data_IF_755260345863
#
_entry.id   IF_755260345863
#
_cell.length_a   1.000
_cell.length_b   1.000
_cell.length_c   1.000
_cell.angle_alpha   90.00
_cell.angle_beta   90.00
_cell.angle_gamma   90.00
#
_symmetry.space_group_name_H-M   'P 1'
#
loop_
_entity.id
_entity.type
_entity.pdbx_description
1 polymer ?
#
# COMPACT_ATOMS: atom_id res chain seq x y z
N UNK A 1 -22.40 -1.08 0.47
CA UNK A 1 -21.61 -2.22 -0.47
C UNK A 1 -22.22 -3.01 -1.60
N UNK A 2 -21.72 -3.52 -2.35
CA UNK A 2 -22.36 -4.15 -3.41
C UNK A 2 -22.86 -5.51 -3.04
N UNK A 3 -23.79 -6.29 -2.67
CA UNK A 3 -24.58 -7.58 -2.20
C UNK A 3 -23.41 -8.92 -2.71
N UNK A 4 -23.69 -9.69 -2.64
CA UNK A 4 -22.99 -10.77 -3.52
C UNK A 4 -23.79 -11.39 -4.37
N UNK A 5 -25.11 -11.36 -4.62
CA UNK A 5 -26.21 -12.11 -5.73
C UNK A 5 -25.65 -10.56 -7.16
N UNK A 6 -25.70 -9.47 -6.52
CA UNK A 6 -25.73 -8.61 -7.66
C UNK A 6 -24.08 -8.58 -8.38
N UNK A 7 -22.63 -8.98 -7.22
CA UNK A 7 -21.73 -9.12 -8.16
C UNK A 7 -21.73 -10.53 -8.50
N UNK A 8 -22.17 -11.46 -8.02
CA UNK A 8 -22.33 -12.44 -8.99
C UNK A 8 -23.13 -12.53 -10.13
N UNK A 9 -23.80 -11.43 -10.72
CA UNK A 9 -24.75 -11.28 -11.84
C UNK A 9 -23.95 -10.26 -12.83
N UNK A 10 -22.86 -9.56 -11.82
CA UNK A 10 -21.89 -8.74 -12.90
C UNK A 10 -21.05 -9.47 -13.61
N UNK A 11 -20.61 -10.51 -12.72
CA UNK A 11 -18.87 -11.53 -13.15
C UNK A 11 -19.92 -12.47 -14.25
N UNK A 12 -21.09 -12.93 -14.30
CA UNK A 12 -21.61 -13.91 -15.46
C UNK A 12 -22.18 -13.10 -16.29
N UNK A 13 -22.61 -12.21 -16.17
CA UNK A 13 -22.34 -10.91 -17.49
C UNK A 13 -21.22 -10.66 -17.85
N UNK A 14 -20.36 -10.71 -17.65
CA UNK A 14 -18.78 -9.85 -18.25
C UNK A 14 -18.25 -10.68 -18.89
N UNK A 15 -18.53 -10.51 -20.24
CA UNK A 15 -17.89 -11.33 -20.96
C UNK A 15 -16.53 -10.60 -21.97
N UNK A 16 -15.62 -11.26 -21.84
CA UNK A 16 -14.47 -10.98 -21.58
C UNK A 16 -14.27 -10.42 -22.93
N UNK A 17 -14.53 -11.04 -24.02
CA UNK A 17 -14.57 -10.99 -24.96
C UNK A 17 -14.73 -8.89 -25.67
N UNK A 18 -15.79 -8.81 -24.77
CA UNK A 18 -16.75 -7.66 -25.39
C UNK A 18 -16.13 -6.73 -24.19
N UNK A 19 -15.61 -6.90 -23.35
CA UNK A 19 -15.57 -6.03 -22.07
C UNK A 19 -13.96 -5.17 -23.35
N UNK A 20 -12.91 -6.12 -23.34
CA UNK A 20 -11.61 -6.11 -23.81
C UNK A 20 -11.67 -5.22 -25.68
N UNK A 21 -13.01 -6.06 -26.33
CA UNK A 21 -12.38 -5.35 -27.44
C UNK A 21 -12.90 -3.62 -27.99
N UNK A 22 -13.20 -3.05 -26.27
CA UNK A 22 -13.57 -1.60 -26.25
C UNK A 22 -12.48 -0.82 -25.99
N UNK A 23 -10.97 -1.42 -25.92
CA UNK A 23 -10.04 -1.03 -25.53
C UNK A 23 -8.70 -1.33 -26.67
N UNK A 24 -8.83 -2.96 -27.07
CA UNK A 24 -8.00 -3.70 -27.91
C UNK A 24 -8.54 -3.95 -29.31
N UNK A 25 -7.98 -3.76 -30.17
CA UNK A 25 -8.33 -3.97 -31.39
C UNK A 25 -8.13 -5.85 -31.50
N UNK A 26 -9.19 -6.51 -31.32
CA UNK A 26 -8.91 -7.99 -31.57
C UNK A 26 -8.97 -8.75 -32.47
N UNK A 27 -8.35 -9.36 -33.16
CA UNK A 27 -8.45 -10.78 -34.13
C UNK A 27 -8.56 -12.10 -33.92
N UNK A 28 -9.54 -12.60 -34.11
CA UNK A 28 -9.83 -14.15 -34.41
C UNK A 28 -8.30 -14.76 -34.94
N UNK A 29 -7.85 -15.98 -33.62
CA UNK A 29 -6.83 -16.82 -34.03
C UNK A 29 -7.50 -18.15 -33.10
N UNK A 30 -8.00 -19.10 -34.36
CA UNK A 30 -8.35 -20.33 -33.69
C UNK A 30 -9.52 -20.15 -32.86
N UNK A 31 -9.79 -21.09 -31.59
CA UNK A 31 -10.71 -20.72 -30.42
C UNK A 31 -10.70 -19.18 -29.89
N UNK A 32 -9.91 -18.58 -30.13
CA UNK A 32 -9.21 -17.80 -28.94
C UNK A 32 -8.96 -15.83 -29.80
N UNK A 33 -8.96 -14.91 -29.52
CA UNK A 33 -8.75 -13.52 -30.32
C UNK A 33 -7.66 -13.35 -29.62
N UNK A 34 -6.90 -12.03 -30.20
CA UNK A 34 -5.32 -11.75 -30.21
C UNK A 34 -4.95 -10.24 -30.43
N UNK A 35 -4.31 -9.77 -29.56
CA UNK A 35 -4.59 -8.07 -29.77
C UNK A 35 -3.07 -7.40 -29.53
N UNK A 36 -2.68 -6.64 -29.72
CA UNK A 36 -1.68 -6.06 -29.02
C UNK A 36 -1.85 -6.04 -27.72
N UNK A 37 -1.10 -6.21 -26.43
CA UNK A 37 -1.00 -5.74 -25.16
C UNK A 37 -1.42 -3.95 -24.40
N UNK A 38 -2.30 -3.89 -23.97
CA UNK A 38 -2.64 -2.51 -23.29
C UNK A 38 -1.89 -1.68 -22.22
N UNK A 39 -0.99 -2.89 -21.58
CA UNK A 39 -0.67 -3.23 -20.34
C UNK A 39 1.12 -2.83 -20.39
N UNK A 40 1.30 -2.81 -21.53
CA UNK A 40 3.12 -2.47 -21.83
C UNK A 40 2.99 -2.24 -23.54
N UNK A 41 4.50 -1.88 -23.87
CA UNK A 41 4.77 -1.19 -25.23
C UNK A 41 4.88 -2.84 -25.82
N UNK A 42 3.81 -3.04 -26.93
CA UNK A 42 3.90 -4.44 -27.88
C UNK A 42 3.96 -3.67 -28.88
N UNK A 43 5.07 -4.70 -29.52
CA UNK A 43 5.21 -4.25 -30.96
C UNK A 43 4.45 -6.03 -31.74
N UNK A 44 4.42 -6.80 -31.08
CA UNK A 44 3.38 -8.00 -32.16
C UNK A 44 2.36 -8.55 -31.29
N UNK A 45 1.26 -8.90 -31.36
CA UNK A 45 -0.02 -8.90 -31.10
C UNK A 45 0.31 -10.39 -30.09
N UNK A 46 0.56 -9.73 -28.61
CA UNK A 46 0.83 -11.14 -27.86
C UNK A 46 -0.49 -11.28 -26.36
N UNK A 47 -1.21 -10.27 -26.43
CA UNK A 47 -2.24 -10.28 -25.41
C UNK A 47 -3.64 -11.00 -26.36
N UNK A 48 -3.89 -12.50 -25.56
CA UNK A 48 -4.76 -13.67 -25.65
C UNK A 48 -5.96 -12.78 -24.88
N UNK A 49 -7.29 -13.45 -25.42
CA UNK A 49 -8.36 -13.38 -25.15
C UNK A 49 -8.78 -14.64 -25.40
N UNK A 50 -9.22 -15.37 -24.08
CA UNK A 50 -10.56 -16.68 -24.57
C UNK A 50 -11.83 -16.61 -23.82
N UNK A 51 -12.63 -16.25 -24.98
CA UNK A 51 -14.15 -16.67 -24.76
C UNK A 51 -14.42 -18.02 -23.56
N UNK A 52 -13.96 -18.91 -24.26
CA UNK A 52 -14.11 -20.82 -23.02
C UNK A 52 -14.03 -20.35 -21.85
N UNK A 53 -12.86 -19.71 -21.41
CA UNK A 53 -12.20 -19.63 -20.33
C UNK A 53 -12.52 -18.50 -19.60
N UNK A 54 -13.50 -17.24 -20.21
CA UNK A 54 -13.57 -15.66 -19.59
C UNK A 54 -12.44 -14.80 -19.21
N UNK A 55 -11.27 -15.04 -19.62
CA UNK A 55 -10.20 -14.48 -19.26
C UNK A 55 -9.64 -14.09 -20.60
N UNK A 56 -8.61 -13.24 -20.08
CA UNK A 56 -7.44 -12.88 -21.30
C UNK A 56 -6.19 -13.13 -20.28
N UNK A 57 -5.41 -13.38 -20.95
CA UNK A 57 -3.51 -13.36 -20.81
C UNK A 57 -2.41 -12.27 -21.76
N UNK A 58 -1.66 -11.98 -21.31
CA UNK A 58 -0.54 -11.48 -21.84
C UNK A 58 0.54 -12.40 -22.11
N UNK A 59 1.33 -13.14 -22.89
CA UNK A 59 2.41 -14.38 -23.09
C UNK A 59 3.74 -13.11 -23.16
N UNK A 60 3.56 -12.14 -22.98
CA UNK A 60 5.09 -10.96 -23.10
C UNK A 60 5.31 -10.50 -21.49
N UNK A 61 4.14 -9.85 -21.21
CA UNK A 61 4.53 -9.37 -19.85
C UNK A 61 3.66 -10.42 -18.55
N UNK A 62 2.96 -11.06 -18.77
CA UNK A 62 2.01 -11.98 -17.57
C UNK A 62 0.95 -11.41 -17.40
N UNK A 63 0.63 -10.18 -17.56
CA UNK A 63 -0.69 -9.73 -16.87
C UNK A 63 -1.48 -10.07 -17.98
N UNK A 64 -2.75 -10.26 -16.87
CA UNK A 64 -4.18 -11.10 -17.52
C UNK A 64 -4.97 -11.17 -16.22
N UNK A 65 -6.12 -11.82 -16.66
CA UNK A 65 -6.78 -12.09 -15.59
C UNK A 65 -8.52 -12.07 -16.23
N UNK A 66 -9.65 -12.18 -15.72
CA UNK A 66 -10.84 -11.70 -15.63
C UNK A 66 -11.28 -10.04 -15.91
N UNK A 67 -12.57 -10.23 -16.52
CA UNK A 67 -12.88 -8.80 -17.33
C UNK A 67 -12.82 -7.63 -15.93
N UNK A 68 -13.10 -7.84 -14.75
CA UNK A 68 -13.09 -6.85 -13.75
C UNK A 68 -11.60 -6.97 -13.38
N UNK A 69 -10.66 -7.55 -13.78
CA UNK A 69 -9.16 -7.71 -13.35
C UNK A 69 -8.64 -6.83 -14.50
N UNK A 70 -9.04 -7.07 -15.83
CA UNK A 70 -8.76 -6.16 -16.89
C UNK A 70 -9.46 -4.74 -16.82
N UNK A 71 -10.31 -4.12 -16.28
CA UNK A 71 -11.04 -3.24 -16.06
C UNK A 71 -10.28 -2.36 -15.30
N UNK A 72 -10.04 -3.54 -13.89
CA UNK A 72 -9.35 -2.71 -12.41
C UNK A 72 -7.48 -2.12 -12.86
N UNK A 73 -7.05 -2.75 -13.53
CA UNK A 73 -5.83 -2.69 -14.23
C UNK A 73 -5.58 -1.66 -15.30
N UNK A 74 -7.10 -1.29 -16.49
CA UNK A 74 -6.60 -0.67 -17.69
C UNK A 74 -7.33 0.64 -17.56
N UNK A 75 -8.03 0.93 -16.04
CA UNK A 75 -9.08 1.94 -15.79
C UNK A 75 -8.27 2.72 -13.93
N UNK A 76 -7.48 1.83 -13.97
CA UNK A 76 -6.69 2.27 -12.59
C UNK A 76 -7.86 1.92 -11.70
N UNK A 77 -8.60 1.12 -11.94
CA UNK A 77 -9.88 1.46 -10.67
C UNK A 77 -9.67 0.33 -9.37
N UNK A 78 -10.61 0.51 -8.47
CA UNK A 78 -10.38 -0.34 -7.36
C UNK A 78 -11.56 -1.81 -8.08
N UNK A 79 -11.62 -2.50 -6.60
CA UNK A 79 -12.41 -3.85 -7.57
C UNK A 79 -13.75 -3.48 -7.62
N UNK A 80 -14.61 -2.84 -6.52
CA UNK A 80 -15.28 -2.14 -5.97
C UNK A 80 -16.02 -0.92 -7.15
N UNK A 81 -15.25 -0.38 -7.68
CA UNK A 81 -15.72 0.85 -8.87
C UNK A 81 -15.03 -0.24 -10.11
N UNK A 82 -14.94 -1.12 -10.05
CA UNK A 82 -14.39 -1.99 -11.59
C UNK A 82 -15.99 -2.78 -12.31
N UNK A 83 -16.79 -3.70 -10.62
CA UNK A 83 -17.66 -3.74 -10.67
C UNK A 83 -18.51 -2.73 -11.25
N UNK A 84 -18.71 -1.37 -10.44
CA UNK A 84 -19.67 -0.65 -10.92
C UNK A 84 -19.14 0.04 -12.29
N UNK A 85 -18.71 -0.44 -13.19
CA UNK A 85 -18.25 0.17 -14.41
C UNK A 85 -18.67 -0.94 -14.83
N UNK A 86 -18.48 -2.04 -15.01
CA UNK A 86 -19.13 -3.39 -16.16
C UNK A 86 -20.80 -3.59 -15.01
N UNK A 87 -21.00 -3.63 -14.35
CA UNK A 87 -23.21 -3.29 -13.94
C UNK A 87 -23.52 -2.01 -14.76
N UNK A 88 -23.16 -0.73 -15.02
CA UNK A 88 -23.06 -0.09 -16.45
C UNK A 88 -23.07 0.23 -17.72
N UNK A 89 -21.97 -1.14 -17.69
CA UNK A 89 -22.52 -1.87 -19.31
C UNK A 89 -23.06 -2.42 -19.55
N UNK A 90 -23.47 -3.62 -18.46
CA UNK A 90 -24.47 -4.56 -18.87
C UNK A 90 -25.93 -4.14 -17.95
N UNK A 91 -25.91 -2.70 -17.85
CA UNK A 91 -27.19 -2.41 -17.30
C UNK A 91 -27.72 -3.40 -15.94
N UNK A 92 -26.89 -3.70 -15.18
CA UNK A 92 -27.08 -4.18 -14.24
C UNK A 92 -27.44 -3.58 -12.80
N UNK A 93 -28.76 -3.11 -12.33
CA UNK A 93 -29.00 -2.42 -11.37
C UNK A 93 -27.96 -2.63 -10.02
N UNK A 94 -27.17 -2.00 -9.46
CA UNK A 94 -26.54 -2.49 -7.98
C UNK A 94 -27.46 -1.75 -6.83
N UNK A 95 -27.75 -3.37 -6.10
CA UNK A 95 -28.55 -3.10 -4.95
C UNK A 95 -26.99 -3.00 -4.11
N UNK A 96 -27.52 -1.77 -3.85
CA UNK A 96 -26.70 -1.36 -2.62
C UNK A 96 -26.76 -1.63 -1.04
N UNK A 97 -26.30 -2.70 -0.56
CA UNK A 97 -26.83 -3.15 0.83
C UNK A 97 -26.29 -1.73 1.85
N UNK A 98 -27.58 -1.20 2.29
CA UNK A 98 -26.96 -0.08 3.51
C UNK A 98 -26.31 -0.99 4.33
N UNK A 99 -24.75 -0.10 4.60
CA UNK A 99 -23.91 -0.63 5.61
C UNK A 99 -24.95 -0.54 6.64
N UNK A 100 -24.31 -0.94 8.32
CA UNK A 100 -24.98 -1.46 9.26
C UNK A 100 -24.50 -0.09 9.93
N UNK A 101 -24.78 0.65 11.49
CA UNK A 101 -23.73 1.55 11.48
C UNK A 101 -22.39 1.08 12.35
N UNK A 102 -22.22 0.04 12.73
CA UNK A 102 -20.92 -0.45 13.05
C UNK A 102 -20.24 -1.07 11.79
N UNK A 103 -20.45 -1.25 10.37
CA UNK A 103 -19.78 -1.58 9.42
C UNK A 103 -19.13 -0.01 9.27
N UNK A 104 -20.03 1.38 9.28
CA UNK A 104 -19.76 2.14 8.76
C UNK A 104 -18.79 2.97 9.77
N UNK A 105 -19.00 2.46 10.78
CA UNK A 105 -17.79 2.45 11.96
C UNK A 105 -16.71 2.11 11.78
N UNK A 106 -16.46 0.98 11.76
CA UNK A 106 -15.35 0.55 10.71
C UNK A 106 -14.26 0.80 9.85
N UNK A 107 -15.12 1.13 8.68
CA UNK A 107 -14.96 1.61 7.80
C UNK A 107 -14.30 3.15 7.99
N UNK A 108 -15.38 4.32 9.13
CA UNK A 108 -14.68 5.31 8.85
C UNK A 108 -12.84 5.26 10.43
N UNK A 109 -13.57 4.74 10.89
CA UNK A 109 -11.97 4.05 11.99
C UNK A 109 -10.70 3.53 11.37
N UNK A 110 -11.13 2.34 10.17
CA UNK A 110 -9.99 2.74 9.25
C UNK A 110 -9.55 3.40 8.62
N UNK A 111 -10.65 4.45 7.94
CA UNK A 111 -9.86 5.09 7.36
C UNK A 111 -9.23 6.28 8.29
N UNK A 112 -9.76 6.70 9.38
CA UNK A 112 -9.15 7.50 10.33
C UNK A 112 -7.68 7.41 10.65
N UNK A 113 -7.02 5.90 11.12
CA UNK A 113 -5.95 5.17 10.89
C UNK A 113 -5.14 5.60 10.05
N UNK A 114 -5.61 5.15 8.71
CA UNK A 114 -4.89 5.34 7.33
C UNK A 114 -4.56 7.12 7.31
N UNK A 115 -5.43 7.92 7.74
CA UNK A 115 -4.91 9.25 7.86
C UNK A 115 -3.82 9.61 8.97
N UNK A 116 -4.07 9.02 10.07
CA UNK A 116 -2.79 9.43 10.79
C UNK A 116 -1.44 8.78 10.59
N UNK A 117 -1.65 7.51 9.80
CA UNK A 117 -0.54 6.88 9.59
C UNK A 117 0.41 8.18 8.72
N UNK A 118 -0.31 7.96 7.45
CA UNK A 118 0.11 9.07 6.42
C UNK A 118 0.32 10.47 7.30
N UNK A 119 0.05 10.96 7.50
CA UNK A 119 0.56 12.48 8.82
C UNK A 119 1.55 11.80 9.37
N UNK A 120 1.48 10.54 10.62
CA UNK A 120 2.58 10.26 10.65
C UNK A 120 4.35 10.05 10.09
N UNK A 121 3.65 9.34 8.82
CA UNK A 121 4.65 9.72 8.60
C UNK A 121 5.22 10.28 7.49
N UNK A 122 4.88 11.42 7.42
CA UNK A 122 5.11 12.77 7.05
C UNK A 122 5.78 13.49 7.97
N UNK A 123 5.54 13.59 9.17
CA UNK A 123 6.21 14.02 10.39
C UNK A 123 8.06 13.72 10.41
N UNK A 124 7.20 12.43 10.83
CA UNK A 124 9.09 12.35 11.03
C UNK A 124 10.12 11.95 9.73
N UNK A 125 9.35 12.17 8.87
CA UNK A 125 10.08 12.86 7.75
C UNK A 125 10.94 14.03 7.69
N UNK A 126 10.02 14.65 7.98
CA UNK A 126 10.54 16.13 8.35
C UNK A 126 10.63 16.60 9.36
N UNK A 127 11.19 15.81 10.81
CA UNK A 127 11.93 15.67 11.33
C UNK A 127 13.51 15.59 11.12
N UNK A 128 13.41 14.36 10.31
CA UNK A 128 15.09 13.90 9.78
C UNK A 128 15.08 14.97 8.99
N UNK A 129 14.54 15.58 7.72
CA UNK A 129 14.98 16.70 6.64
C UNK A 129 15.44 17.98 7.22
N UNK A 130 14.73 18.26 8.45
CA UNK A 130 14.52 19.91 8.90
C UNK A 130 15.41 20.00 10.25
N UNK A 131 14.61 19.02 11.38
CA UNK A 131 15.01 19.26 12.64
C UNK A 131 16.40 18.74 13.00
N UNK A 132 17.35 19.91 13.74
CA UNK A 132 18.70 19.53 14.17
C UNK A 132 18.98 18.17 14.56
N UNK A 133 18.20 17.51 15.34
CA UNK A 133 18.60 16.27 15.86
C UNK A 133 18.26 15.35 14.74
N UNK A 134 17.32 15.32 14.34
CA UNK A 134 17.29 14.41 12.73
C UNK A 134 18.15 14.89 11.90
N UNK A 135 18.83 15.44 11.22
CA UNK A 135 19.64 16.25 10.48
C UNK A 135 21.17 15.28 11.10
N UNK A 136 21.53 15.85 12.27
CA UNK A 136 22.82 15.64 12.99
C UNK A 136 22.64 14.02 13.49
N UNK A 137 21.63 13.27 13.63
CA UNK A 137 21.80 12.04 14.36
C UNK A 137 21.22 10.73 13.11
N UNK A 138 19.48 11.16 12.61
CA UNK A 138 19.49 10.07 12.20
C UNK A 138 19.81 10.19 10.41
N UNK A 139 19.93 11.42 9.97
CA UNK A 139 20.47 11.53 8.55
C UNK A 139 21.96 10.97 8.76
N UNK A 140 22.96 11.67 9.30
CA UNK A 140 24.01 10.77 9.73
C UNK A 140 24.01 9.13 9.80
N UNK A 141 22.99 8.70 10.15
CA UNK A 141 23.03 7.37 10.24
C UNK A 141 22.44 6.48 8.95
N UNK A 142 21.70 7.26 8.75
CA UNK A 142 21.60 6.91 6.57
C UNK A 142 22.64 6.94 5.76
N UNK A 143 23.61 8.17 6.28
CA UNK A 143 24.48 8.25 5.51
C UNK A 143 25.96 7.99 5.52
N UNK A 144 25.89 7.14 6.79
CA UNK A 144 27.53 5.73 7.17
C UNK A 144 26.70 4.69 7.04
N UNK A 145 25.51 4.25 6.36
CA UNK A 145 25.09 3.34 6.04
C UNK A 145 24.69 3.30 4.22
N UNK A 146 25.80 4.31 3.84
CA UNK A 146 25.54 4.12 2.25
C UNK A 146 24.32 4.41 1.41
N UNK A 147 23.27 5.18 2.47
CA UNK A 147 21.81 5.35 1.72
C UNK A 147 21.56 6.85 0.91
N UNK A 148 21.52 7.32 -0.23
CA UNK A 148 21.76 8.22 -1.02
C UNK A 148 20.47 8.80 -0.67
N UNK A 149 20.27 10.11 -0.43
CA UNK A 149 19.12 10.98 -0.23
C UNK A 149 18.22 10.28 -1.25
N UNK A 150 18.34 10.77 -1.98
CA UNK A 150 17.10 9.86 -3.16
C UNK A 150 16.40 9.06 -2.76
N UNK A 151 17.13 7.92 -1.95
CA UNK A 151 16.04 6.99 -1.71
C UNK A 151 15.67 7.22 -0.19
N UNK A 152 16.27 7.70 0.26
CA UNK A 152 16.06 8.62 1.96
C UNK A 152 14.67 8.89 1.70
N UNK A 153 14.48 9.51 0.57
CA UNK A 153 13.10 10.43 0.12
C UNK A 153 12.09 9.59 -0.26
N UNK A 154 12.67 8.57 -1.51
CA UNK A 154 11.46 7.81 -2.22
C UNK A 154 11.19 7.18 -0.93
N UNK A 155 11.93 6.58 0.02
CA UNK A 155 10.86 5.88 1.05
C UNK A 155 10.49 6.16 2.21
N UNK A 156 10.27 7.91 2.33
CA UNK A 156 9.86 8.13 3.38
C UNK A 156 10.60 8.32 4.44
N UNK A 157 11.72 7.68 4.54
CA UNK A 157 12.78 7.45 6.14
C UNK A 157 12.52 8.89 6.58
N UNK A 158 12.12 8.35 8.04
CA UNK A 158 11.90 9.18 9.08
C UNK A 158 12.94 9.34 10.33
N UNK A 159 12.55 10.60 11.50
CA UNK A 159 13.56 10.47 12.73
C UNK A 159 12.28 10.81 13.61
N UNK A 160 12.40 9.97 14.85
CA UNK A 160 11.79 10.42 16.02
C UNK A 160 12.19 11.12 16.80
N UNK A 161 12.16 12.38 17.10
CA UNK A 161 13.21 13.02 18.64
C UNK A 161 13.21 11.65 20.16
N UNK A 162 13.74 12.35 20.66
CA UNK A 162 14.24 11.65 21.88
C UNK A 162 13.62 12.30 23.11
N UNK A 163 12.39 12.24 22.74
CA UNK A 163 11.81 13.17 23.45
C UNK A 163 10.43 12.13 23.78
N UNK A 164 9.61 12.26 24.94
CA UNK A 164 8.45 11.17 25.23
C UNK A 164 7.05 11.16 24.75
N UNK A 165 6.80 12.42 24.18
CA UNK A 165 5.55 12.29 24.10
C UNK A 165 5.59 13.67 22.80
N UNK A 166 6.59 14.14 21.97
CA UNK A 166 6.89 14.73 21.27
C UNK A 166 6.16 14.45 20.20
N UNK A 167 5.29 13.75 19.09
CA UNK A 167 4.51 12.99 18.22
C UNK A 167 3.19 13.13 18.93
N UNK A 168 2.92 13.14 20.18
CA UNK A 168 1.55 12.63 20.88
C UNK A 168 1.31 14.22 20.71
N UNK A 169 2.16 15.16 21.34
CA UNK A 169 1.38 16.48 21.48
C UNK A 169 1.29 17.45 20.27
N UNK A 170 2.30 16.85 18.75
CA UNK A 170 2.02 17.73 17.84
C UNK A 170 0.40 17.02 17.00
N UNK A 171 0.65 15.66 17.43
CA UNK A 171 -0.55 14.91 16.83
C UNK A 171 -1.82 15.38 17.55
N UNK A 172 -2.37 15.47 18.92
CA UNK A 172 -3.43 16.40 19.57
C UNK A 172 -3.16 17.59 18.92
N UNK A 173 -2.44 18.51 18.93
CA UNK A 173 -2.38 19.95 18.60
C UNK A 173 -3.07 20.33 16.74
N UNK A 174 -2.63 19.30 16.32
CA UNK A 174 -2.86 18.87 14.64
C UNK A 174 -4.57 18.32 14.56
N UNK A 175 -5.39 18.10 15.48
CA UNK A 175 -6.88 17.66 15.83
C UNK A 175 -6.63 16.27 15.69
N UNK A 176 -5.99 14.82 15.84
CA UNK A 176 -5.65 13.96 15.41
C UNK A 176 -6.58 13.42 16.83
N UNK A 177 -7.13 12.41 16.97
CA UNK A 177 -7.75 11.57 17.95
C UNK A 177 -6.91 10.85 18.58
N UNK A 178 -7.10 10.80 20.16
CA UNK A 178 -5.81 9.99 20.59
C UNK A 178 -5.66 8.22 20.87
N UNK A 179 -7.26 7.91 20.55
CA UNK A 179 -7.90 6.90 20.05
C UNK A 179 -6.75 6.09 19.37
N UNK A 180 -6.73 7.04 17.83
CA UNK A 180 -6.43 6.41 16.45
C UNK A 180 -4.92 6.21 16.71
N UNK A 181 -4.08 7.16 17.54
CA UNK A 181 -2.68 7.09 17.60
C UNK A 181 -2.04 5.97 18.59
N UNK A 182 -3.29 5.22 19.30
CA UNK A 182 -2.99 4.44 20.12
C UNK A 182 -3.08 3.10 19.20
N UNK A 183 -4.32 2.74 18.79
CA UNK A 183 -4.60 1.60 17.53
C UNK A 183 -3.60 1.81 16.72
N UNK A 184 -3.35 2.70 16.20
CA UNK A 184 -2.16 2.26 15.11
C UNK A 184 -1.10 2.27 15.52
N UNK A 185 -0.56 2.26 17.33
CA UNK A 185 0.70 1.60 17.63
C UNK A 185 1.84 2.86 17.73
N UNK A 186 1.31 3.92 17.68
CA UNK A 186 2.22 5.27 17.55
C UNK A 186 2.52 5.78 18.50
N UNK A 187 1.66 5.75 19.78
CA UNK A 187 1.73 5.97 21.21
C UNK A 187 1.17 4.70 21.85
N UNK A 188 2.10 4.78 22.95
CA UNK A 188 1.77 3.62 23.95
C UNK A 188 1.11 4.73 25.38
N UNK A 189 -0.12 4.32 25.64
CA UNK A 189 -1.40 4.96 26.96
C UNK A 189 -0.62 3.90 28.34
N UNK A 190 -0.66 4.31 29.14
CA UNK A 190 -0.77 3.38 30.75
C UNK A 190 -1.89 4.48 31.16
N UNK A 191 -1.93 2.89 32.76
CA UNK A 191 -2.80 3.82 33.24
C UNK A 191 -3.00 4.78 34.06
N UNK A 192 -2.04 5.16 34.35
CA UNK A 192 -1.75 6.55 35.11
C UNK A 192 -1.87 7.53 34.16
N UNK A 193 -2.49 7.57 32.95
CA UNK A 193 -2.81 8.74 31.96
C UNK A 193 -1.52 8.75 31.22
N UNK A 194 -0.50 8.81 31.57
CA UNK A 194 0.61 9.09 30.69
C UNK A 194 0.64 8.16 29.56
N UNK A 195 0.90 9.28 28.49
CA UNK A 195 1.23 8.62 26.94
C UNK A 195 2.45 9.12 26.89
N UNK A 196 3.50 8.06 26.19
CA UNK A 196 4.79 7.93 25.30
C UNK A 196 4.39 7.88 23.57
N UNK A 197 5.59 8.11 23.39
CA UNK A 197 5.92 7.89 21.74
C UNK A 197 6.61 6.30 21.63
N UNK A 198 5.98 5.54 20.66
CA UNK A 198 6.50 4.26 20.58
C UNK A 198 7.71 4.15 19.81
N UNK A 199 7.95 5.16 19.35
CA UNK A 199 9.23 5.12 18.26
C UNK A 199 10.16 6.04 18.98
N UNK A 200 10.52 6.41 19.93
CA UNK A 200 11.37 7.96 20.79
C UNK A 200 12.39 7.41 20.63
N UNK A 201 13.27 8.45 19.79
CA UNK A 201 14.41 8.02 19.50
C UNK A 201 15.35 7.57 18.78
N UNK A 202 14.50 7.09 17.42
CA UNK A 202 14.69 6.16 16.66
C UNK A 202 14.76 7.07 15.06
N UNK A 203 15.62 6.26 13.93
CA UNK A 203 14.92 6.07 12.53
C UNK A 203 14.07 5.36 12.12
N UNK A 204 13.00 6.08 11.88
CA UNK A 204 12.18 5.64 11.47
C UNK A 204 12.01 4.97 9.80
N UNK A 205 10.91 3.94 9.40
CA UNK A 205 11.13 2.87 8.36
C UNK A 205 9.55 2.93 8.47
N UNK A 206 8.56 3.62 7.05
CA UNK A 206 7.21 3.49 7.14
C UNK A 206 7.31 2.07 6.48
N UNK A 207 6.10 1.32 6.65
CA UNK A 207 5.47 0.17 5.81
C UNK A 207 4.24 0.67 4.97
N UNK A 208 4.50 0.26 3.84
CA UNK A 208 3.15 0.62 3.10
C UNK A 208 2.93 -0.20 2.09
N UNK A 209 1.41 -0.68 2.05
CA UNK A 209 0.39 -1.75 1.06
C UNK A 209 1.06 -1.20 -0.12
N UNK A 210 0.56 -2.71 -0.92
CA UNK A 210 1.06 -2.27 -2.12
C UNK A 210 0.48 -1.75 -3.54
N UNK A 211 -0.57 -0.97 -2.69
CA UNK A 211 -1.12 0.56 -3.22
C UNK A 211 -0.64 1.94 -2.89
N UNK A 212 0.26 2.02 -1.60
CA UNK A 212 1.34 3.06 -1.22
C UNK A 212 0.77 3.54 0.06
N UNK A 213 -0.47 3.28 0.80
CA UNK A 213 -0.75 3.80 1.87
C UNK A 213 0.11 3.09 2.93
N UNK A 214 0.90 4.19 3.82
CA UNK A 214 1.44 4.25 5.07
C UNK A 214 0.31 3.35 6.20
N UNK A 215 1.11 1.76 6.51
CA UNK A 215 0.14 1.23 7.43
C UNK A 215 0.67 1.12 8.59
N UNK A 216 1.96 0.91 8.80
CA UNK A 216 2.97 0.76 10.17
C UNK A 216 4.37 1.31 9.93
N UNK A 217 5.07 1.22 10.87
CA UNK A 217 6.12 1.81 11.10
C UNK A 217 7.08 0.36 11.86
N UNK A 218 8.76 0.42 11.30
CA UNK A 218 9.60 -0.12 12.29
C UNK A 218 10.65 1.09 12.62
N UNK A 219 10.92 1.07 13.91
CA UNK A 219 11.88 1.90 14.09
C UNK A 219 13.41 1.01 14.87
N UNK A 220 14.24 1.68 14.15
CA UNK A 220 15.26 1.40 14.86
C UNK A 220 16.40 2.02 15.86
N UNK A 221 16.30 2.07 17.25
CA UNK A 221 17.41 2.88 18.43
C UNK A 221 18.73 2.59 17.57
N UNK A 222 19.26 3.83 18.16
CA UNK A 222 21.15 4.46 17.63
C UNK A 222 21.50 4.56 18.53
N UNK A 223 21.03 4.78 19.77
CA UNK A 223 21.89 5.01 21.26
C UNK A 223 21.94 2.94 21.65
N UNK A 224 23.59 3.42 22.12
CA UNK A 224 23.69 1.56 22.38
C UNK A 224 23.42 1.67 23.98
N UNK A 225 21.98 0.64 24.15
CA UNK A 225 21.23 0.54 25.48
C UNK A 225 21.04 -0.70 25.34
N UNK A 226 21.51 -1.46 26.26
CA UNK A 226 21.53 -2.81 26.42
C UNK A 226 20.15 -3.78 26.88
N UNK A 227 19.22 -2.79 27.67
CA UNK A 227 17.96 -2.67 28.09
C UNK A 227 16.95 -2.11 26.82
N UNK A 228 17.50 -1.85 25.65
CA UNK A 228 16.41 -1.09 24.67
C UNK A 228 16.31 -1.80 23.48
N UNK A 229 15.23 -2.63 23.11
CA UNK A 229 15.35 -2.95 21.99
C UNK A 229 15.71 -2.43 20.58
N UNK A 230 16.69 -3.08 20.06
CA UNK A 230 17.01 -2.56 18.58
C UNK A 230 16.28 -1.68 17.96
N UNK A 231 15.73 -3.12 17.31
CA UNK A 231 14.10 -3.01 16.36
C UNK A 231 12.58 -2.61 17.60
N UNK A 232 11.78 -2.10 16.98
CA UNK A 232 10.46 -1.99 17.50
C UNK A 232 9.54 -1.72 16.41
N UNK A 233 8.18 -2.95 15.98
CA UNK A 233 7.18 -2.45 14.84
C UNK A 233 6.10 -2.03 15.08
N UNK A 234 5.22 -1.28 14.85
CA UNK A 234 3.89 -1.34 15.22
C UNK A 234 3.37 -2.18 15.61
N UNK A 235 2.32 -2.46 16.42
CA UNK A 235 1.70 -3.78 16.61
C UNK A 235 0.54 -4.26 15.34
N UNK A 236 0.59 -5.44 15.49
CA UNK A 236 -1.13 -5.82 14.49
C UNK A 236 -2.15 -4.62 15.22
N UNK A 237 -3.06 -4.32 13.71
CA UNK A 237 -4.08 -3.89 13.80
C UNK A 237 -4.96 -3.88 12.74
N UNK A 238 -6.45 -3.51 12.19
CA UNK A 238 -7.01 -3.37 11.73
C UNK A 238 -6.88 -3.06 10.10
N UNK A 239 -5.59 -2.03 10.29
CA UNK A 239 -5.28 -1.89 9.10
C UNK A 239 -3.88 -2.42 8.54
N UNK A 240 -3.02 -3.06 9.40
CA UNK A 240 -2.01 -3.86 9.62
C UNK A 240 -1.87 -4.73 9.73
N UNK A 241 -1.29 -5.83 8.96
CA UNK A 241 -0.87 -7.28 9.70
C UNK A 241 0.68 -7.62 9.00
N UNK A 242 1.57 -8.30 10.01
CA UNK A 242 2.89 -8.10 9.46
C UNK A 242 3.39 -9.46 8.38
N UNK A 243 2.43 -10.49 8.56
CA UNK A 243 2.17 -11.91 7.82
C UNK A 243 1.61 -10.99 6.02
N UNK A 244 0.86 -10.26 5.84
CA UNK A 244 0.88 -9.74 4.70
C UNK A 244 1.33 -8.42 4.03
N UNK A 245 2.15 -7.84 5.00
CA UNK A 245 2.78 -6.83 4.20
C UNK A 245 4.96 -7.33 4.07
N UNK A 246 4.80 -6.86 3.05
CA UNK A 246 6.51 -7.12 2.31
C UNK A 246 6.97 -5.62 2.57
N UNK A 247 8.11 -5.26 3.34
CA UNK A 247 8.76 -4.15 3.65
C UNK A 247 9.17 -4.06 1.70
N UNK A 248 8.90 -2.53 1.22
CA UNK A 248 9.51 -2.14 0.14
C UNK A 248 8.83 -2.42 -0.99
N UNK A 249 8.02 -3.21 -1.25
CA UNK A 249 7.35 -3.57 -2.42
C UNK A 249 6.33 -2.84 -2.94
N UNK A 250 5.84 -2.14 -2.55
CA UNK A 250 5.25 -0.66 -3.29
C UNK A 250 6.14 0.06 -4.25
N UNK A 251 7.81 -0.20 -3.52
CA UNK A 251 8.32 0.92 -4.82
C UNK A 251 9.27 -0.58 -5.56
N UNK A 252 9.01 -1.50 -5.70
CA UNK A 252 10.23 -2.37 -5.94
C UNK A 252 9.27 -3.42 -7.64
N UNK A 253 7.86 -3.10 -6.96
CA UNK A 253 6.59 -4.00 -8.06
C UNK A 253 7.08 -3.52 -9.23
N UNK A 254 7.49 -1.66 -9.90
CA UNK A 254 7.76 -1.75 -11.48
C UNK A 254 8.67 -2.61 -11.78
N UNK A 255 9.90 -2.35 -10.73
CA UNK A 255 11.34 -3.18 -11.42
C UNK A 255 10.86 -4.64 -10.80
N UNK A 256 10.45 -5.06 -10.03
CA UNK A 256 10.13 -6.49 -10.51
C UNK A 256 9.74 -7.47 -11.72
N UNK A 257 8.26 -6.83 -12.39
CA UNK A 257 7.68 -6.51 -13.52
C UNK A 257 8.29 -6.37 -14.59
N UNK A 258 9.71 -5.44 -14.55
CA UNK A 258 10.22 -5.08 -15.74
C UNK A 258 11.19 -6.40 -15.83
N UNK A 259 11.44 -6.66 -14.84
CA UNK A 259 12.95 -7.23 -14.86
C UNK A 259 12.93 -8.85 -15.10
N UNK A 260 11.76 -9.10 -14.20
CA UNK A 260 11.13 -10.77 -13.88
C UNK A 260 12.13 -11.63 -12.75
N UNK A 261 12.65 -10.32 -11.96
CA UNK A 261 13.77 -10.95 -10.60
C UNK A 261 12.93 -10.10 -9.63
N UNK A 262 13.12 -10.96 -8.35
CA UNK A 262 12.70 -10.69 -7.02
C UNK A 262 14.12 -10.99 -5.61
N UNK A 263 14.24 -9.65 -5.10
CA UNK A 263 15.06 -10.41 -4.02
C UNK A 263 14.35 -10.13 -2.89
N UNK A 264 14.39 -11.21 -1.52
CA UNK A 264 14.10 -11.47 -0.72
C UNK A 264 15.35 -11.11 0.62
N UNK A 265 14.90 -10.18 1.34
CA UNK A 265 15.99 -9.86 2.47
C UNK A 265 15.38 -9.97 3.72
N UNK A 266 15.86 -9.67 4.94
CA UNK A 266 15.79 -10.48 6.15
C UNK A 266 15.19 -8.66 7.03
N UNK A 267 15.85 -7.58 6.36
CA UNK A 267 15.63 -6.60 7.50
C UNK A 267 15.06 -5.09 6.22
N UNK A 268 14.94 -4.09 7.22
CA UNK A 268 14.67 -2.99 6.70
C UNK A 268 15.56 -2.23 5.85
N UNK A 269 16.69 -2.41 6.23
CA UNK A 269 18.27 -1.55 5.87
C UNK A 269 18.72 -2.82 4.02
N UNK A 270 18.54 -4.19 4.70
CA UNK A 270 18.74 -4.51 3.39
C UNK A 270 17.76 -4.17 2.39
N UNK A 271 16.90 -4.56 2.40
CA UNK A 271 15.20 -4.22 1.62
C UNK A 271 15.66 -2.19 0.78
N UNK A 272 16.65 -1.14 1.57
CA UNK A 272 17.22 -0.59 0.94
C UNK A 272 17.86 -0.14 0.18
N UNK A 273 18.83 -0.98 -0.01
CA UNK A 273 20.18 -1.29 -0.40
C UNK A 273 20.55 -1.90 -1.49
N UNK A 274 18.90 -2.69 -2.24
CA UNK A 274 18.81 -3.44 -3.20
C UNK A 274 17.64 -3.32 -4.29
N UNK A 275 16.82 -2.18 -3.61
CA UNK A 275 15.82 -1.66 -4.38
C UNK A 275 16.79 -0.05 -4.90
N UNK A 276 17.60 0.55 -4.17
CA UNK A 276 18.35 1.41 -5.02
C UNK A 276 18.68 1.51 -6.27
#
# INVERSE_FOLDING_TARGET
MIDQPTIDRILDAANIVDVVSEFVTLRKRGINYVGLCPFHSDKSPSFYVSPSKNICKCFACGEGGTAVHFIMKHEQLSYFDALRFLAKKYNIEIQERELTEKEKQIRSDRESMLIVNSWAGQYFSTLLHEHVEGKSVGMRYFAERGLREDIIRKFQLGYSLDQRDALYKTAIKAGYKKEFLEKTGLVIAYDNGNVNDRFRGRVIFPVHTLSGKVVAFGGRVLKKDEKTAKYVNSPESEIYHKSNELYGIYFAKQAIMKQDRCFLVEGYMLSLIHIS
#
